data_IF_492841455491
#
_entry.id   IF_492841455491
#
_cell.length_a   1.000
_cell.length_b   1.000
_cell.length_c   1.000
_cell.angle_alpha   90.00
_cell.angle_beta   90.00
_cell.angle_gamma   90.00
#
_symmetry.space_group_name_H-M   'P 1'
#
loop_
_entity.id
_entity.type
_entity.pdbx_description
1 polymer ?
#
# COMPACT_ATOMS: atom_id res chain seq x y z
N UNK A 1 12.65 -15.32 -11.27
CA UNK A 1 12.23 -14.21 -10.20
C UNK A 1 13.56 -14.66 -9.12
N UNK A 2 14.57 -13.60 -9.10
CA UNK A 2 15.25 -14.03 -7.62
C UNK A 2 14.75 -14.81 -6.36
N UNK A 3 15.57 -15.74 -5.67
CA UNK A 3 15.15 -15.89 -4.33
C UNK A 3 14.82 -15.00 -3.64
N UNK A 4 16.00 -14.21 -3.43
CA UNK A 4 15.47 -13.22 -2.25
C UNK A 4 14.17 -12.00 -2.70
N UNK A 5 13.47 -11.94 -4.11
CA UNK A 5 12.29 -11.35 -4.28
C UNK A 5 11.23 -12.35 -3.77
N UNK A 6 11.39 -13.96 -4.23
CA UNK A 6 10.23 -14.29 -3.53
C UNK A 6 10.25 -14.69 -2.02
N UNK A 7 11.49 -14.37 -1.46
CA UNK A 7 11.43 -14.59 0.09
C UNK A 7 10.59 -13.23 0.72
N UNK A 8 11.17 -11.46 0.02
CA UNK A 8 10.64 -10.60 0.36
C UNK A 8 8.77 -10.54 0.12
N UNK A 9 8.28 -11.23 -1.05
CA UNK A 9 6.64 -11.07 -1.46
C UNK A 9 6.30 -12.04 -0.53
N UNK A 10 6.77 -13.32 0.02
CA UNK A 10 6.08 -14.36 0.98
C UNK A 10 5.96 -13.83 2.46
N UNK A 11 7.07 -13.02 2.69
CA UNK A 11 6.87 -12.19 4.18
C UNK A 11 6.03 -11.51 4.18
N UNK A 12 5.70 -10.62 3.24
CA UNK A 12 4.34 -9.87 2.87
C UNK A 12 3.34 -9.99 2.21
N UNK A 13 2.00 -10.27 3.69
CA UNK A 13 0.69 -10.97 2.80
C UNK A 13 0.18 -9.99 1.50
N UNK A 14 0.51 -8.51 1.71
CA UNK A 14 -0.13 -7.90 1.03
C UNK A 14 0.76 -8.01 -0.25
N UNK A 15 1.93 -8.15 -0.09
CA UNK A 15 2.90 -8.56 -1.54
C UNK A 15 1.86 -9.66 -2.21
N UNK A 16 1.71 -11.10 -1.44
CA UNK A 16 1.50 -11.91 -1.86
C UNK A 16 -0.10 -11.93 -2.25
N UNK A 17 -1.09 -11.48 -1.38
CA UNK A 17 -2.12 -11.03 -2.07
C UNK A 17 -2.22 -10.41 -3.44
N UNK A 18 -1.61 -9.23 -3.33
CA UNK A 18 -1.51 -8.27 -4.90
C UNK A 18 -0.80 -8.83 -6.03
N UNK A 19 0.24 -9.94 -5.47
CA UNK A 19 0.80 -10.61 -7.21
C UNK A 19 -0.20 -12.02 -7.58
N UNK A 20 -0.89 -11.88 -6.95
CA UNK A 20 -2.15 -12.94 -7.08
C UNK A 20 -2.98 -12.27 -7.76
N UNK A 21 -3.82 -11.24 -7.73
CA UNK A 21 -4.81 -10.26 -8.09
C UNK A 21 -4.20 -9.84 -9.36
N UNK A 22 -3.14 -9.55 -9.88
CA UNK A 22 -2.04 -9.18 -10.97
C UNK A 22 -0.72 -9.74 -11.29
N UNK A 23 -1.66 -11.00 -11.98
CA UNK A 23 -0.56 -12.19 -11.98
C UNK A 23 0.34 -11.58 -13.53
N UNK A 24 0.36 -10.31 -14.08
CA UNK A 24 1.16 -10.18 -14.97
C UNK A 24 2.87 -9.69 -14.32
N UNK A 25 2.43 -9.56 -13.11
CA UNK A 25 3.30 -8.96 -12.16
C UNK A 25 4.50 -10.18 -12.04
N UNK A 26 3.85 -11.60 -12.20
CA UNK A 26 4.81 -12.89 -12.25
C UNK A 26 5.41 -13.14 -13.47
N UNK A 27 5.41 -12.31 -14.66
CA UNK A 27 5.91 -12.44 -15.52
C UNK A 27 7.25 -11.11 -15.58
N UNK A 28 6.86 -9.95 -15.05
CA UNK A 28 8.22 -9.21 -14.82
C UNK A 28 8.89 -8.96 -14.03
N UNK A 29 8.42 -9.61 -12.96
CA UNK A 29 9.19 -10.10 -11.90
C UNK A 29 10.22 -11.28 -11.91
N UNK A 30 9.70 -11.98 -12.46
CA UNK A 30 10.56 -13.49 -13.76
C UNK A 30 11.68 -12.99 -14.61
N UNK A 31 11.36 -11.70 -15.54
CA UNK A 31 12.55 -11.06 -15.93
C UNK A 31 12.89 -9.66 -15.61
N UNK A 32 12.76 -8.81 -14.91
CA UNK A 32 12.93 -7.77 -14.27
C UNK A 32 13.05 -7.42 -12.97
N UNK A 33 13.75 -8.07 -12.36
CA UNK A 33 14.06 -8.29 -10.57
C UNK A 33 14.19 -6.88 -10.10
N UNK A 34 14.63 -5.97 -10.77
CA UNK A 34 14.98 -4.39 -10.37
C UNK A 34 13.12 -3.94 -10.42
N UNK A 35 12.26 -4.68 -11.42
CA UNK A 35 11.36 -3.70 -10.85
C UNK A 35 10.22 -4.13 -9.81
N UNK A 36 10.30 -4.43 -9.22
CA UNK A 36 10.42 -4.40 -7.72
C UNK A 36 9.65 -3.59 -7.24
N UNK A 37 10.50 -2.61 -7.13
CA UNK A 37 10.38 -1.46 -6.73
C UNK A 37 8.98 -0.57 -6.84
N UNK A 38 8.22 -0.84 -8.30
CA UNK A 38 6.85 -0.08 -8.89
C UNK A 38 6.11 -1.18 -8.81
N UNK A 39 6.60 -2.49 -8.32
CA UNK A 39 5.63 -3.35 -8.22
C UNK A 39 5.21 -2.67 -6.11
N UNK A 40 6.55 -2.63 -5.37
CA UNK A 40 5.85 -2.20 -4.34
C UNK A 40 5.15 -0.36 -4.49
N UNK A 41 5.23 0.35 -4.85
CA UNK A 41 4.45 1.31 -4.79
C UNK A 41 3.17 1.13 -5.68
N UNK A 42 3.00 0.17 -6.50
CA UNK A 42 1.45 -0.08 -6.51
C UNK A 42 0.35 -0.97 -5.66
N UNK A 43 1.38 -1.49 -4.96
CA UNK A 43 0.45 -2.34 -3.89
C UNK A 43 0.43 -1.29 -2.92
N UNK A 44 1.48 -0.32 -2.55
CA UNK A 44 1.27 0.99 -1.52
C UNK A 44 0.05 1.87 -2.31
N UNK A 45 -0.62 2.07 -3.31
CA UNK A 45 -1.30 2.91 -3.97
C UNK A 45 -2.81 2.20 -3.88
N UNK A 46 -2.60 0.60 -4.26
CA UNK A 46 -3.99 0.19 -4.00
C UNK A 46 -4.21 -0.50 -2.45
N UNK A 47 -3.17 -0.53 -1.52
CA UNK A 47 -4.14 -0.32 -0.59
C UNK A 47 -3.41 0.76 0.30
N UNK A 48 -4.08 1.87 -0.12
CA UNK A 48 -3.46 3.27 0.78
C UNK A 48 -2.41 3.25 1.93
N UNK A 49 -1.62 2.41 1.74
CA UNK A 49 -0.23 2.39 2.63
C UNK A 49 0.48 3.19 2.18
N UNK A 50 0.43 4.10 1.40
CA UNK A 50 1.50 5.55 1.50
C UNK A 50 0.99 6.57 3.02
N UNK A 51 2.56 7.06 2.92
CA UNK A 51 2.78 8.25 4.29
C UNK A 51 1.19 9.12 4.16
N UNK A 52 1.63 9.66 2.72
CA UNK A 52 0.13 10.31 2.44
C UNK A 52 -0.94 9.94 2.71
N UNK A 53 -1.34 8.52 2.87
CA UNK A 53 -3.02 8.52 2.79
C UNK A 53 -2.75 8.17 4.29
N UNK A 54 -2.01 8.21 5.35
CA UNK A 54 -1.99 7.94 6.53
C UNK A 54 -2.44 9.36 7.43
N UNK A 55 -1.74 10.05 6.53
CA UNK A 55 -1.45 12.12 6.95
C UNK A 55 -3.09 12.42 6.34
N UNK A 56 -3.17 11.87 5.21
CA UNK A 56 -4.66 12.55 4.68
C UNK A 56 -5.86 11.61 5.77
N UNK A 57 -5.76 10.74 6.39
CA UNK A 57 -6.55 10.20 7.53
C UNK A 57 -7.02 10.49 9.01
N UNK A 58 -5.75 11.12 8.97
CA UNK A 58 -5.28 11.62 10.70
C UNK A 58 -5.76 13.39 10.41
N UNK A 59 -5.68 14.06 9.17
CA UNK A 59 -6.73 15.24 9.21
C UNK A 59 -7.93 14.79 9.00
N UNK A 60 -8.15 14.21 8.40
CA UNK A 60 -10.28 13.86 8.12
C UNK A 60 -10.69 13.38 9.72
N UNK A 61 -9.78 12.98 10.06
CA UNK A 61 -10.31 12.45 11.38
C UNK A 61 -10.17 13.61 12.79
N UNK A 62 -8.95 14.53 12.65
CA UNK A 62 -9.33 15.90 12.98
C UNK A 62 -10.23 16.97 12.76
N UNK A 63 -11.05 16.86 11.11
CA UNK A 63 -11.71 17.62 11.14
C UNK A 63 -13.12 17.11 11.67
N UNK A 64 -13.33 15.86 11.38
CA UNK A 64 -13.97 15.48 12.14
C UNK A 64 -14.53 15.87 14.08
N UNK A 65 -13.64 15.64 14.31
CA UNK A 65 -13.24 15.90 15.73
C UNK A 65 -13.80 17.11 16.24
N UNK A 66 -13.06 18.40 15.82
CA UNK A 66 -13.27 19.76 15.55
C UNK A 66 -14.54 19.87 15.26
N UNK A 67 -15.04 19.20 14.09
CA UNK A 67 -16.60 19.68 13.89
C UNK A 67 -17.74 19.12 15.23
N UNK A 68 -17.26 18.32 15.66
CA UNK A 68 -18.61 17.59 16.80
C UNK A 68 -17.83 18.61 18.15
N UNK A 69 -16.72 18.79 18.27
CA UNK A 69 -16.35 19.72 19.53
C UNK A 69 -17.51 21.03 19.17
N UNK A 70 -17.11 21.76 18.35
CA UNK A 70 -17.91 22.84 17.66
C UNK A 70 -19.47 22.95 17.69
N UNK A 71 -19.73 21.80 17.79
CA UNK A 71 -21.39 21.37 18.15
C UNK A 71 -21.94 21.70 19.29
N UNK A 72 -20.83 20.68 20.00
CA UNK A 72 -21.29 20.96 21.35
C UNK A 72 -20.63 22.17 22.30
N UNK A 73 -20.19 22.89 21.81
CA UNK A 73 -19.89 24.11 21.99
C UNK A 73 -20.73 25.05 21.88
N UNK A 74 -21.22 25.31 21.03
CA UNK A 74 -22.82 25.69 20.99
C UNK A 74 -24.31 25.44 21.69
#
# INVERSE_FOLDING_TARGET
MILDLQFKIKNNPNYTKYLRENSYWYKILNRYPEQFTKFEEEVKEKYQLRTTDRISKALDTFEMVTSILSTLKN
#
